data_IF_131053954894
#
_entry.id   IF_131053954894
#
_cell.length_a   1.000
_cell.length_b   1.000
_cell.length_c   1.000
_cell.angle_alpha   90.00
_cell.angle_beta   90.00
_cell.angle_gamma   90.00
#
_symmetry.space_group_name_H-M   'P 1'
#
loop_
_entity.id
_entity.type
_entity.pdbx_description
1 polymer ?
#
# COMPACT_ATOMS: atom_id res chain seq x y z
N UNK A 1 13.20 -5.93 -4.82
CA UNK A 1 13.48 -6.44 -3.51
C UNK A 1 12.36 -5.95 -2.21
N UNK A 2 11.47 -7.01 -1.39
CA UNK A 2 10.86 -6.60 -0.36
C UNK A 2 12.10 -5.86 0.61
N UNK A 3 11.57 -4.51 1.08
CA UNK A 3 12.46 -3.46 1.57
C UNK A 3 11.32 -2.64 2.43
N UNK A 4 11.50 -2.25 3.79
CA UNK A 4 10.65 -1.51 4.42
C UNK A 4 11.38 -1.02 5.66
N UNK A 5 12.59 -0.77 5.95
CA UNK A 5 13.32 -0.45 6.17
C UNK A 5 14.46 0.18 5.68
N UNK A 6 15.37 1.58 6.38
CA UNK A 6 15.78 2.36 5.23
C UNK A 6 17.38 1.75 4.75
N UNK A 7 18.00 0.76 6.56
CA UNK A 7 19.27 -0.37 5.83
C UNK A 7 18.37 -0.95 4.28
N UNK A 8 17.34 -1.79 4.35
CA UNK A 8 16.99 -2.68 3.85
C UNK A 8 16.90 -1.61 2.00
N UNK A 9 16.28 -1.02 2.23
CA UNK A 9 16.35 0.21 0.96
C UNK A 9 16.84 0.92 0.28
N UNK A 10 18.64 0.82 1.44
CA UNK A 10 19.94 1.65 0.73
C UNK A 10 20.40 0.19 0.19
N UNK A 11 20.20 -1.08 0.56
CA UNK A 11 20.81 -2.27 -0.05
C UNK A 11 20.22 -2.66 -1.01
N UNK A 12 18.85 -2.34 -1.38
CA UNK A 12 18.10 -2.69 -2.52
C UNK A 12 18.73 -1.85 -3.53
N UNK A 13 18.74 -0.30 -3.36
CA UNK A 13 19.32 0.28 -4.52
C UNK A 13 20.97 -0.12 -4.57
N UNK A 14 21.41 -0.08 -3.95
CA UNK A 14 22.71 -1.19 -4.61
C UNK A 14 22.71 -2.48 -5.14
N UNK A 15 22.38 -3.47 -4.86
CA UNK A 15 22.04 -4.60 -4.88
C UNK A 15 21.01 -5.53 -5.87
N UNK A 16 20.09 -5.10 -5.96
CA UNK A 16 18.70 -5.39 -6.73
C UNK A 16 18.39 -4.47 -7.59
N UNK A 17 17.60 -4.83 -8.74
CA UNK A 17 16.55 -3.16 -9.80
C UNK A 17 16.05 -2.31 -8.88
N UNK A 18 15.22 -2.63 -7.06
CA UNK A 18 14.58 -1.50 -6.83
C UNK A 18 14.11 -2.48 -5.79
N UNK A 19 12.79 -1.40 -4.95
CA UNK A 19 11.93 -2.10 -4.36
C UNK A 19 10.72 -2.06 -4.60
N UNK A 20 9.82 -3.40 -3.71
CA UNK A 20 8.44 -3.40 -3.50
C UNK A 20 8.24 -3.21 -2.14
N UNK A 21 7.75 -1.76 -1.68
CA UNK A 21 7.23 -2.02 -0.72
C UNK A 21 6.08 -2.35 -0.54
N UNK A 22 5.67 -2.76 1.29
CA UNK A 22 4.41 -3.32 1.47
C UNK A 22 3.85 -2.20 2.49
N UNK A 23 2.24 -2.13 2.30
CA UNK A 23 1.05 -1.39 3.12
C UNK A 23 2.33 0.03 3.94
N UNK A 24 2.59 0.84 2.40
CA UNK A 24 3.19 1.98 2.62
C UNK A 24 2.00 3.22 1.94
N UNK A 25 2.67 4.29 2.58
CA UNK A 25 1.96 5.94 2.12
C UNK A 25 2.99 6.28 1.11
N UNK A 26 2.38 7.73 0.39
CA UNK A 26 2.84 8.04 -0.56
C UNK A 26 3.95 9.16 -0.13
N UNK A 27 3.59 9.37 1.10
CA UNK A 27 5.09 10.08 1.94
C UNK A 27 6.00 8.99 2.28
N UNK A 28 6.33 8.00 2.53
CA UNK A 28 7.35 7.03 2.64
C UNK A 28 7.51 6.76 1.50
N UNK A 29 6.76 6.43 0.40
CA UNK A 29 7.26 6.53 -1.07
C UNK A 29 8.50 8.36 -1.56
N UNK A 30 8.11 8.82 -1.33
CA UNK A 30 8.87 10.21 -1.16
C UNK A 30 10.31 10.00 -0.65
N UNK A 31 10.19 9.77 1.28
CA UNK A 31 10.90 8.84 1.96
C UNK A 31 11.92 7.88 1.22
N UNK A 32 11.32 6.89 0.64
CA UNK A 32 12.41 5.78 -0.05
C UNK A 32 12.75 5.97 -1.14
N UNK A 33 12.27 7.33 -2.21
CA UNK A 33 13.20 7.49 -3.27
C UNK A 33 14.06 8.74 -3.05
N UNK A 34 13.90 8.96 -1.93
CA UNK A 34 15.78 9.80 -1.58
C UNK A 34 17.12 9.03 -0.88
N UNK A 35 16.45 7.59 -0.42
CA UNK A 35 17.42 6.72 -0.09
C UNK A 35 17.30 5.73 -1.01
N UNK A 36 16.56 5.52 -1.66
CA UNK A 36 17.19 4.68 -2.78
C UNK A 36 17.86 5.15 -4.44
N UNK A 37 18.01 6.52 -4.72
CA UNK A 37 18.19 7.11 -5.55
C UNK A 37 17.11 7.22 -6.56
N UNK A 38 18.03 8.00 -7.48
CA UNK A 38 16.69 8.22 -8.84
C UNK A 38 16.61 6.90 -9.87
N UNK A 39 17.50 6.25 -10.07
CA UNK A 39 17.66 5.01 -11.11
C UNK A 39 16.72 3.87 -10.65
N UNK A 40 16.66 3.50 -9.43
CA UNK A 40 16.28 2.39 -9.00
C UNK A 40 14.91 2.31 -8.61
N UNK A 41 14.17 0.93 -9.21
CA UNK A 41 12.47 0.96 -9.50
C UNK A 41 12.23 1.07 -7.82
N UNK A 42 10.75 1.74 -7.97
CA UNK A 42 10.24 2.19 -6.87
C UNK A 42 8.84 1.80 -7.20
N UNK A 43 8.48 0.67 -6.89
CA UNK A 43 7.17 -0.38 -6.90
C UNK A 43 6.16 -0.59 -5.86
N UNK A 44 5.88 0.56 -5.33
CA UNK A 44 4.52 0.05 -4.37
C UNK A 44 3.48 -0.74 -4.48
N UNK A 45 3.22 -1.78 -3.31
CA UNK A 45 2.07 -2.30 -3.38
C UNK A 45 0.91 -1.27 -2.80
N UNK A 46 0.02 -1.02 -3.65
CA UNK A 46 -1.22 -0.37 -2.96
C UNK A 46 -2.41 -1.72 -3.21
N UNK A 47 -2.77 -1.82 -1.88
CA UNK A 47 -4.18 -2.68 -1.43
C UNK A 47 -5.51 -1.86 -1.83
N UNK A 48 -6.40 -2.39 -2.83
CA UNK A 48 -7.74 -1.98 -3.42
C UNK A 48 -8.71 -2.55 -2.81
N UNK A 49 -9.77 -2.57 -2.60
CA UNK A 49 -11.23 -2.83 -2.04
C UNK A 49 -12.43 -2.29 -3.15
N UNK A 50 -12.89 -3.12 -4.21
CA UNK A 50 -14.02 -2.77 -5.07
C UNK A 50 -14.78 -2.66 -4.23
N UNK A 51 -15.47 -1.74 -3.08
CA UNK A 51 -16.91 -1.61 -2.48
C UNK A 51 -16.97 0.25 -2.30
N UNK A 52 -18.38 0.41 -2.20
CA UNK A 52 -18.52 1.66 -2.32
C UNK A 52 -19.19 2.03 -0.87
N UNK A 53 -19.61 0.93 -0.16
CA UNK A 53 -19.94 1.30 1.17
C UNK A 53 -19.25 1.31 2.02
N UNK A 54 -19.00 2.48 2.78
CA UNK A 54 -17.78 2.53 3.69
C UNK A 54 -17.77 1.86 4.62
N UNK A 55 -18.70 1.17 5.37
CA UNK A 55 -18.76 0.62 6.37
C UNK A 55 -18.16 -0.99 6.05
N UNK A 56 -18.56 -1.26 5.23
CA UNK A 56 -18.07 -3.11 4.45
C UNK A 56 -16.67 -2.63 4.24
N UNK A 57 -16.29 -1.53 3.08
CA UNK A 57 -15.33 -1.89 2.41
C UNK A 57 -14.58 -1.32 3.78
N UNK A 58 -14.21 -0.43 4.86
CA UNK A 58 -13.55 -0.17 5.97
C UNK A 58 -13.00 -1.60 6.96
N UNK A 59 -14.41 -2.52 7.10
CA UNK A 59 -14.64 -3.84 7.95
C UNK A 59 -13.15 -4.86 7.19
N UNK A 60 -13.57 -4.69 5.68
CA UNK A 60 -12.79 -5.66 4.71
C UNK A 60 -11.42 -5.53 5.17
N UNK A 61 -11.01 -4.04 4.63
CA UNK A 61 -10.01 -3.33 4.60
C UNK A 61 -9.15 -4.01 6.62
N UNK A 62 -9.82 -3.61 7.51
CA UNK A 62 -9.24 -4.04 8.72
C UNK A 62 -9.20 -5.90 9.15
N UNK A 63 -9.78 -5.92 8.00
CA UNK A 63 -9.60 -7.99 7.95
C UNK A 63 -8.03 -7.67 7.57
N UNK A 64 -8.37 -7.26 6.36
CA UNK A 64 -6.66 -7.42 5.80
C UNK A 64 -5.66 -6.96 6.26
N UNK A 65 -5.63 -5.74 7.17
CA UNK A 65 -4.47 -5.43 8.08
C UNK A 65 -4.47 -6.04 9.10
N UNK A 66 -5.19 -6.57 9.22
CA UNK A 66 -5.20 -7.40 10.72
C UNK A 66 -4.40 -8.61 10.54
N UNK A 67 -4.16 -8.90 9.31
CA UNK A 67 -3.35 -10.43 8.66
C UNK A 67 -1.62 -9.74 8.87
N UNK A 68 -1.11 -8.52 9.28
CA UNK A 68 -0.15 -7.96 9.41
C UNK A 68 0.40 -7.11 10.88
N UNK A 69 -0.17 -6.73 11.23
CA UNK A 69 -0.64 -6.03 12.46
C UNK A 69 -0.18 -7.41 13.53
N UNK A 70 0.90 -6.79 14.14
CA UNK A 70 1.40 -7.81 15.58
C UNK A 70 2.66 -8.31 14.84
N UNK A 71 3.07 -8.45 13.55
CA UNK A 71 4.26 -8.53 13.23
C UNK A 71 5.20 -7.53 13.31
N UNK A 72 5.57 -7.01 14.17
CA UNK A 72 6.77 -5.90 15.11
C UNK A 72 7.09 -5.41 14.07
N UNK A 73 8.11 -6.02 12.60
CA UNK A 73 8.26 -5.33 11.25
C UNK A 73 7.30 -4.37 10.41
N UNK A 74 6.28 -4.54 10.58
CA UNK A 74 5.14 -3.83 9.73
C UNK A 74 4.44 -2.76 11.17
N UNK A 75 4.33 -3.23 12.13
CA UNK A 75 4.50 -2.37 13.39
C UNK A 75 5.38 -0.99 13.58
N UNK A 76 6.65 -1.48 13.06
CA UNK A 76 7.75 -0.69 12.83
C UNK A 76 7.49 0.50 11.71
N UNK A 77 7.39 -0.29 10.81
CA UNK A 77 7.29 0.64 9.63
C UNK A 77 5.85 1.48 9.61
N UNK A 78 4.81 1.27 10.13
CA UNK A 78 3.76 1.94 9.97
C UNK A 78 4.17 3.48 11.23
N UNK A 79 4.50 3.01 12.42
CA UNK A 79 4.90 4.26 13.09
C UNK A 79 6.26 5.05 12.38
N UNK A 80 7.04 4.52 11.49
CA UNK A 80 7.73 5.69 10.91
C UNK A 80 7.10 6.26 9.89
N UNK A 81 6.11 5.89 9.32
CA UNK A 81 5.09 6.53 8.59
C UNK A 81 3.80 7.31 9.04
N UNK A 82 4.09 7.55 10.72
CA UNK A 82 3.38 8.03 11.63
C UNK A 82 2.12 7.96 12.07
N UNK A 83 2.00 6.43 12.12
CA UNK A 83 0.90 5.68 12.77
C UNK A 83 1.23 5.37 13.89
N UNK A 84 0.32 6.37 15.07
CA UNK A 84 0.46 5.38 17.00
C UNK A 84 0.15 4.46 17.00
N UNK A 85 0.47 3.70 18.09
CA UNK A 85 0.06 2.79 18.54
C UNK A 85 -1.53 2.44 19.07
N UNK A 86 -2.06 3.42 18.79
CA UNK A 86 -3.44 3.83 18.75
C UNK A 86 -4.62 3.76 17.59
N UNK A 87 -3.35 4.79 16.78
CA UNK A 87 -3.65 3.81 15.39
C UNK A 87 -3.57 2.59 14.78
N UNK A 88 -2.60 1.53 15.49
CA UNK A 88 -2.61 0.23 14.70
C UNK A 88 -3.25 -0.98 15.89
N UNK A 89 -3.93 -0.30 17.11
CA UNK A 89 -5.02 -0.70 17.84
C UNK A 89 -6.42 -1.19 17.19
N UNK A 90 -7.47 -2.49 17.82
CA UNK A 90 -8.27 -2.94 17.31
C UNK A 90 -8.23 -3.15 15.84
N UNK A 91 -7.51 -3.48 14.89
CA UNK A 91 -7.45 -3.83 13.61
C UNK A 91 -7.03 -2.40 12.64
N UNK A 92 -7.43 -1.47 13.58
CA UNK A 92 -6.28 -0.71 12.70
C UNK A 92 -7.93 0.84 12.98
N UNK A 93 -7.05 2.21 13.15
CA UNK A 93 -7.98 3.48 13.11
C UNK A 93 -8.98 3.41 11.87
N UNK A 94 -9.42 4.15 11.32
CA UNK A 94 -10.20 4.80 10.26
C UNK A 94 -8.83 5.51 9.19
N UNK A 95 -8.19 6.88 10.14
CA UNK A 95 -6.78 6.62 9.63
C UNK A 95 -5.99 6.09 9.11
N UNK A 96 -5.36 4.78 9.59
CA UNK A 96 -4.46 4.18 9.32
C UNK A 96 -5.54 3.35 7.80
N UNK A 97 -6.16 2.82 8.31
CA UNK A 97 -6.99 2.03 6.54
C UNK A 97 -6.87 2.71 5.79
N UNK A 98 -7.47 3.89 5.90
CA UNK A 98 -7.58 4.86 4.87
C UNK A 98 -6.48 5.50 3.89
N UNK A 99 -5.59 5.48 4.58
CA UNK A 99 -4.27 5.70 4.05
C UNK A 99 -3.58 4.91 3.65
N UNK A 100 -3.54 3.29 3.81
CA UNK A 100 -3.34 2.32 3.35
C UNK A 100 -3.62 1.40 2.11
N UNK A 101 -5.15 1.48 2.26
CA UNK A 101 -6.37 0.99 1.49
C UNK A 101 -7.05 1.73 0.72
N UNK A 102 -6.89 1.58 -0.75
CA UNK A 102 -7.94 2.31 -1.68
C UNK A 102 -9.23 1.41 -2.09
N UNK A 103 -10.23 2.29 -1.19
CA UNK A 103 -11.91 2.13 -1.28
C UNK A 103 -12.66 2.63 -1.94
N UNK A 104 -13.25 2.12 -2.49
CA UNK A 104 -14.57 2.92 -3.39
C UNK A 104 -14.58 2.26 -5.24
N UNK A 105 -15.15 3.00 -6.04
CA UNK A 105 -15.50 2.56 -6.95
C UNK A 105 -13.98 2.91 -8.39
N UNK A 106 -14.17 2.38 -9.38
CA UNK A 106 -12.38 2.34 -10.30
C UNK A 106 -11.87 3.57 -10.24
N UNK A 107 -12.94 4.75 -9.68
CA UNK A 107 -12.60 5.87 -9.88
C UNK A 107 -12.42 6.13 -8.85
N UNK A 108 -12.35 5.89 -7.78
CA UNK A 108 -11.79 6.54 -6.75
C UNK A 108 -10.60 6.05 -6.32
N UNK A 109 -10.20 4.86 -7.13
CA UNK A 109 -9.27 3.82 -6.64
C UNK A 109 -8.00 4.29 -7.42
N UNK A 110 -8.24 4.70 -9.04
CA UNK A 110 -7.80 5.60 -9.52
C UNK A 110 -6.94 7.13 -9.05
N UNK A 111 -8.00 7.68 -8.65
CA UNK A 111 -7.61 8.99 -8.23
C UNK A 111 -6.09 8.86 -7.05
N UNK A 112 -6.06 7.23 -6.40
CA UNK A 112 -4.88 7.61 -5.45
C UNK A 112 -3.84 7.20 -5.94
N UNK A 113 -3.76 6.71 -7.41
CA UNK A 113 -1.75 6.51 -7.94
C UNK A 113 -1.28 7.43 -8.47
N UNK A 114 -2.30 8.69 -8.85
CA UNK A 114 -1.20 9.89 -8.89
C UNK A 114 -0.07 9.89 -7.79
N UNK A 115 -0.67 10.38 -6.66
CA UNK A 115 0.06 10.45 -5.31
C UNK A 115 1.22 9.47 -4.90
N UNK A 116 0.66 8.52 -5.24
CA UNK A 116 2.28 7.71 -5.32
C UNK A 116 3.37 7.73 -6.66
N UNK A 117 2.76 8.26 -7.55
CA UNK A 117 4.04 8.69 -8.70
C UNK A 117 4.79 9.90 -8.59
N UNK A 118 3.77 10.83 -8.14
CA UNK A 118 4.05 12.37 -7.66
C UNK A 118 5.14 11.85 -6.63
N UNK A 119 5.15 10.97 -5.55
CA UNK A 119 6.04 10.84 -4.64
C UNK A 119 7.31 9.72 -4.99
N UNK A 120 7.41 10.02 -6.36
CA UNK A 120 8.14 9.38 -7.08
C UNK A 120 8.58 7.42 -7.21
N UNK A 121 6.99 6.55 -6.76
CA UNK A 121 7.14 5.44 -7.53
C UNK A 121 7.08 5.84 -9.18
N UNK A 122 7.48 4.33 -9.69
CA UNK A 122 8.01 4.52 -11.20
C UNK A 122 6.90 3.46 -11.71
N UNK A 123 6.10 2.48 -10.56
CA UNK A 123 4.51 1.59 -10.50
C UNK A 123 4.57 1.40 -9.79
N UNK A 124 2.99 1.78 -9.37
CA UNK A 124 1.93 0.81 -8.55
C UNK A 124 1.54 -0.23 -8.73
N UNK A 125 1.80 -1.32 -7.87
CA UNK A 125 1.44 -2.83 -8.09
C UNK A 125 0.03 -2.59 -7.33
N UNK A 126 -1.29 -2.82 -8.01
CA UNK A 126 -2.42 -3.36 -7.64
C UNK A 126 -2.75 -4.48 -6.77
N UNK A 127 -3.23 -4.51 -5.87
CA UNK A 127 -3.33 -6.04 -5.51
C UNK A 127 -4.98 -5.80 -4.72
N UNK A 128 -5.71 -6.82 -5.45
CA UNK A 128 -7.70 -6.70 -4.76
C UNK A 128 -7.53 -7.32 -3.68
N UNK A 129 -8.07 -6.83 -2.85
CA UNK A 129 -8.24 -7.39 -1.30
C UNK A 129 -10.17 -8.13 -1.72
N UNK A 130 -10.46 -9.45 -1.91
CA UNK A 130 -11.87 -10.30 -2.58
C UNK A 130 -12.49 -10.08 -1.61
N UNK A 131 -13.65 -9.40 -1.71
CA UNK A 131 -15.00 -9.59 -0.55
C UNK A 131 -15.54 -11.25 -0.47
N UNK A 132 -15.54 -12.15 -1.67
CA UNK A 132 -15.77 -13.31 -1.01
C UNK A 132 -14.28 -14.17 -2.00
N UNK A 133 -14.35 -16.01 -1.10
CA UNK A 133 -13.68 -16.56 -1.61
C UNK A 133 -13.05 -16.78 -2.75
N UNK A 134 -12.17 -16.90 -3.37
CA UNK A 134 -11.19 -16.94 -4.87
C UNK A 134 -10.69 -15.61 -5.49
N UNK A 135 -10.18 -16.04 -6.65
CA UNK A 135 -9.66 -15.15 -7.61
C UNK A 135 -10.54 -14.10 -7.66
N UNK A 136 -10.37 -12.34 -7.29
CA UNK A 136 -11.28 -11.79 -7.97
C UNK A 136 -11.27 -10.68 -9.13
N UNK A 137 -11.49 -12.23 -10.09
CA UNK A 137 -11.08 -12.34 -11.47
C UNK A 137 -12.47 -10.87 -12.12
N UNK A 138 -13.58 -10.33 -11.92
CA UNK A 138 -14.26 -9.57 -11.94
C UNK A 138 -13.96 -7.90 -11.67
N UNK A 139 -13.34 -7.95 -11.03
CA UNK A 139 -12.50 -6.79 -9.97
C UNK A 139 -11.44 -6.18 -11.31
N UNK A 140 -10.53 -7.44 -11.26
CA UNK A 140 -9.16 -7.37 -12.01
C UNK A 140 -9.68 -6.71 -13.34
N UNK A 141 -10.95 -7.58 -14.35
CA UNK A 141 -11.14 -6.90 -15.28
C UNK A 141 -11.65 -5.56 -15.27
N UNK A 142 -12.27 -4.73 -14.20
CA UNK A 142 -13.00 -3.29 -13.73
C UNK A 142 -11.65 -2.39 -13.97
N UNK A 143 -10.21 -2.99 -12.69
CA UNK A 143 -9.31 -2.74 -12.39
C UNK A 143 -7.92 -2.47 -13.89
N UNK A 144 -8.43 -3.27 -14.97
CA UNK A 144 -7.38 -3.72 -16.14
C UNK A 144 -7.54 -2.26 -17.09
N UNK A 145 -8.35 -1.50 -17.00
CA UNK A 145 -8.13 0.11 -17.62
C UNK A 145 -7.11 1.03 -17.25
N UNK A 146 -6.89 1.17 -16.16
CA UNK A 146 -5.46 1.43 -14.93
C UNK A 146 -4.47 1.28 -15.05
N UNK A 147 -4.41 -0.50 -15.91
CA UNK A 147 -2.94 -0.45 -16.47
C UNK A 147 -2.20 0.05 -17.61
N UNK A 148 -2.15 1.31 -17.54
CA UNK A 148 -1.77 2.19 -18.57
C UNK A 148 -0.27 2.81 -18.17
#
# INVERSE_FOLDING_TARGET
>A
MAAMGPRMVQLAGRRAAGVHPFAVTPEYCAATRELLGPSALLAPYQAVILEQDKDKARAAARGFIATFLGMGHYERSLRRQGFTEADQAAGGSDRLVDSIVAWGGVDAIAARLPDHHDAGANHVCLHVIPSTPGPPMTQWRELAALAH
#
